data_IF_988534944773
#
_entry.id   IF_988534944773
#
_cell.length_a   1.000
_cell.length_b   1.000
_cell.length_c   1.000
_cell.angle_alpha   90.00
_cell.angle_beta   90.00
_cell.angle_gamma   90.00
#
_symmetry.space_group_name_H-M   'P 1'
#
loop_
_entity.id
_entity.type
_entity.pdbx_description
1 polymer ?
#
# COMPACT_ATOMS: atom_id res chain seq x y z
N UNK A 1 -8.85 -20.10 29.06
CA UNK A 1 -9.65 -20.54 27.70
C UNK A 1 -9.30 -19.51 26.52
N UNK A 2 -8.55 -20.40 25.40
CA UNK A 2 -7.82 -20.12 24.24
C UNK A 2 -9.25 -19.94 23.57
N UNK A 3 -9.14 -18.54 22.98
CA UNK A 3 -9.98 -18.47 21.60
C UNK A 3 -8.82 -18.19 20.64
N UNK A 4 -9.57 -19.30 19.74
CA UNK A 4 -8.29 -19.58 18.41
C UNK A 4 -8.83 -18.21 17.50
N UNK A 5 -8.12 -17.79 17.09
CA UNK A 5 -8.33 -16.74 15.54
C UNK A 5 -7.46 -17.52 14.49
N UNK A 6 -8.56 -17.23 13.65
CA UNK A 6 -7.29 -17.15 12.22
C UNK A 6 -6.02 -17.09 12.25
N UNK A 7 -5.08 -17.43 11.24
CA UNK A 7 -4.02 -16.90 11.30
C UNK A 7 -4.16 -15.73 10.02
N UNK A 8 -3.54 -14.40 10.53
CA UNK A 8 -3.24 -13.21 10.34
C UNK A 8 -2.39 -13.32 9.00
N UNK A 9 -2.73 -13.10 7.78
CA UNK A 9 -1.73 -13.10 6.35
C UNK A 9 -1.36 -12.60 5.79
N UNK A 10 -2.36 -11.26 6.18
CA UNK A 10 -2.19 -9.66 5.65
C UNK A 10 -2.82 -8.54 6.06
N UNK A 11 -1.82 -7.22 6.66
CA UNK A 11 -2.51 -6.06 7.01
C UNK A 11 -3.00 -5.03 6.34
N UNK A 12 -3.74 -5.03 6.00
CA UNK A 12 -3.72 -3.64 5.30
C UNK A 12 -3.99 -1.98 6.17
N UNK A 13 -3.29 -0.86 5.79
CA UNK A 13 -3.15 -0.34 6.76
C UNK A 13 -3.30 1.54 6.33
N UNK A 14 -3.83 2.22 6.31
CA UNK A 14 -4.10 3.37 6.24
C UNK A 14 -2.51 4.16 6.44
N UNK A 15 -2.18 5.06 5.42
CA UNK A 15 -1.17 5.77 5.85
C UNK A 15 -1.20 6.96 6.69
N UNK A 16 -2.09 7.96 6.52
CA UNK A 16 -2.08 9.24 7.30
C UNK A 16 -2.22 8.83 8.54
N UNK A 17 -1.64 9.19 9.56
CA UNK A 17 -2.55 9.01 11.13
C UNK A 17 -2.37 7.82 11.44
N UNK A 18 -1.75 6.78 10.36
CA UNK A 18 -1.17 5.30 11.08
C UNK A 18 -0.38 4.54 11.08
N UNK A 19 -0.19 4.45 9.46
CA UNK A 19 1.70 4.12 9.27
C UNK A 19 2.01 5.14 9.81
N UNK A 20 1.98 6.52 8.84
CA UNK A 20 2.48 7.85 9.13
C UNK A 20 2.37 7.99 10.24
N UNK A 21 3.29 9.15 10.96
CA UNK A 21 2.83 10.48 12.03
C UNK A 21 2.40 11.51 11.70
N UNK A 22 2.14 12.12 12.53
CA UNK A 22 2.20 14.17 12.44
C UNK A 22 3.06 14.61 11.10
N UNK A 23 4.36 14.04 11.31
CA UNK A 23 5.14 14.69 10.43
C UNK A 23 5.40 13.58 9.27
N UNK A 24 4.38 12.74 8.80
CA UNK A 24 4.75 12.06 8.11
C UNK A 24 5.66 10.88 7.46
N UNK A 25 6.46 10.31 8.74
CA UNK A 25 7.42 9.55 8.72
C UNK A 25 7.29 8.50 9.72
N UNK A 26 7.60 7.13 9.18
CA UNK A 26 7.31 6.16 10.43
C UNK A 26 8.44 5.97 11.02
N UNK A 27 7.98 5.95 12.09
CA UNK A 27 8.67 5.49 13.28
C UNK A 27 9.44 4.58 13.61
N UNK A 28 10.47 4.13 14.23
CA UNK A 28 11.42 3.46 14.62
C UNK A 28 10.75 2.09 15.35
N UNK A 29 9.44 2.73 16.36
CA UNK A 29 8.87 1.76 16.87
C UNK A 29 7.72 0.94 15.68
N UNK A 30 7.15 1.53 15.03
CA UNK A 30 6.52 1.46 13.43
C UNK A 30 7.02 0.37 13.03
N UNK A 31 8.48 0.84 12.36
CA UNK A 31 8.90 0.18 11.44
C UNK A 31 9.23 -1.49 12.18
N UNK A 32 9.69 -1.45 13.79
CA UNK A 32 10.46 -2.73 14.20
C UNK A 32 9.11 -3.94 14.57
N UNK A 33 7.25 -2.82 14.59
CA UNK A 33 6.42 -3.79 14.47
C UNK A 33 6.21 -4.73 13.39
N UNK A 34 6.13 -3.60 12.41
CA UNK A 34 6.37 -4.76 10.47
C UNK A 34 6.97 -5.54 10.39
N UNK A 35 8.43 -4.91 10.85
CA UNK A 35 9.55 -6.00 10.39
C UNK A 35 9.25 -7.60 11.53
N UNK A 36 8.83 -7.49 12.94
CA UNK A 36 8.21 -8.25 13.06
C UNK A 36 6.81 -9.16 12.77
N UNK A 37 5.80 -8.80 12.11
CA UNK A 37 4.62 -9.27 11.54
C UNK A 37 5.43 -10.00 9.99
N UNK A 38 6.31 -9.15 8.96
CA UNK A 38 6.56 -10.13 8.00
C UNK A 38 7.73 -11.10 8.09
N UNK A 39 8.23 -11.18 9.23
CA UNK A 39 8.92 -12.38 9.63
C UNK A 39 8.40 -13.32 10.36
N UNK A 40 7.27 -13.06 10.24
CA UNK A 40 5.93 -14.34 10.80
C UNK A 40 5.32 -14.64 9.37
N UNK A 41 5.81 -13.84 8.12
CA UNK A 41 5.21 -14.17 6.85
C UNK A 41 4.14 -13.39 6.63
N UNK A 42 3.61 -12.33 7.59
CA UNK A 42 2.08 -11.38 7.27
C UNK A 42 2.81 -10.46 6.35
N UNK A 43 1.96 -10.43 5.15
CA UNK A 43 2.08 -9.14 3.99
C UNK A 43 1.49 -8.04 4.28
N UNK A 44 2.39 -6.81 4.65
CA UNK A 44 1.88 -5.11 4.75
C UNK A 44 1.72 -4.78 3.61
N UNK A 45 0.14 -4.34 3.54
CA UNK A 45 -0.42 -3.44 2.62
C UNK A 45 -0.90 -1.98 2.73
N UNK A 46 -0.27 -0.69 2.03
CA UNK A 46 -0.98 0.47 2.82
C UNK A 46 -1.98 -0.04 2.06
N UNK A 47 -2.98 0.90 2.20
CA UNK A 47 -4.15 1.43 1.93
C UNK A 47 -4.70 2.84 2.15
N UNK A 48 -4.57 3.58 0.60
CA UNK A 48 -4.56 5.04 1.20
C UNK A 48 -5.24 5.66 -0.14
N UNK A 49 -5.96 7.15 0.24
CA UNK A 49 -6.58 7.80 -0.43
C UNK A 49 -5.83 8.74 -1.59
N UNK A 50 -4.86 8.12 -1.24
CA UNK A 50 -3.84 8.84 -1.95
C UNK A 50 -3.45 8.51 -3.71
N UNK A 51 -3.39 8.88 -4.74
CA UNK A 51 -2.18 8.34 -5.79
C UNK A 51 -1.31 7.58 -5.90
N UNK A 52 -0.98 7.19 -6.44
CA UNK A 52 0.48 6.17 -6.73
C UNK A 52 1.74 6.91 -6.39
N UNK A 53 1.63 8.49 -7.28
CA UNK A 53 2.79 9.05 -7.79
C UNK A 53 2.79 9.86 -6.24
N UNK A 54 1.76 9.84 -5.42
CA UNK A 54 1.84 10.46 -4.00
C UNK A 54 2.52 9.78 -2.95
N UNK A 55 3.35 8.50 -2.87
CA UNK A 55 3.24 7.55 -2.30
C UNK A 55 4.44 8.04 -1.75
N UNK A 56 4.69 8.20 -0.53
CA UNK A 56 6.00 8.75 -0.14
C UNK A 56 7.09 7.41 -0.33
N UNK A 57 8.30 7.68 -0.77
CA UNK A 57 9.13 6.76 -0.77
C UNK A 57 10.19 6.11 0.29
N UNK A 58 9.35 6.65 1.76
CA UNK A 58 9.37 5.80 2.74
C UNK A 58 8.91 4.28 2.69
N UNK A 59 7.58 4.77 2.36
CA UNK A 59 6.70 3.25 2.74
C UNK A 59 7.27 3.03 1.81
N UNK A 60 7.53 2.91 -0.04
CA UNK A 60 7.64 2.00 -0.96
C UNK A 60 8.52 0.71 -0.10
N UNK A 61 9.73 1.27 0.45
CA UNK A 61 11.19 1.08 1.12
C UNK A 61 10.88 0.17 2.40
N UNK A 62 9.59 0.27 3.11
CA UNK A 62 9.75 -0.67 4.25
C UNK A 62 9.24 -2.14 4.31
N UNK A 63 10.08 -2.81 4.92
CA UNK A 63 10.06 -4.26 5.22
C UNK A 63 8.92 -5.06 4.55
N UNK A 64 8.64 -5.62 3.92
CA UNK A 64 7.42 -6.71 3.33
C UNK A 64 6.03 -6.05 2.41
N UNK A 65 6.54 -4.94 1.78
CA UNK A 65 6.05 -3.52 1.40
C UNK A 65 5.92 -3.94 -0.12
N UNK A 66 5.05 -5.06 -0.82
CA UNK A 66 5.20 -5.52 -2.31
C UNK A 66 4.10 -4.54 -3.01
N UNK A 67 2.75 -4.54 -2.16
CA UNK A 67 1.50 -4.36 -3.26
C UNK A 67 1.05 -2.86 -2.65
N UNK A 68 -0.17 -2.32 -2.96
CA UNK A 68 -0.53 -0.85 -2.60
C UNK A 68 -1.93 -0.64 -3.24
N UNK A 69 -2.54 -0.44 -1.92
CA UNK A 69 -4.30 0.20 -2.16
C UNK A 69 -4.07 1.79 -2.63
N UNK A 70 -4.60 1.63 -3.44
CA UNK A 70 -4.39 3.68 -4.02
C UNK A 70 -5.70 3.66 -4.15
N UNK A 71 -5.75 5.58 -3.53
CA UNK A 71 -7.27 6.10 -4.63
C UNK A 71 -8.49 5.61 -3.88
N UNK A 72 -8.58 5.02 -2.81
CA UNK A 72 -9.84 4.56 -1.95
C UNK A 72 -10.11 3.44 -2.46
N UNK A 73 -9.59 2.43 -2.84
CA UNK A 73 -9.29 0.84 -3.53
C UNK A 73 -9.88 0.99 -4.97
N UNK A 74 -9.69 2.16 -5.46
CA UNK A 74 -9.25 2.18 -6.96
C UNK A 74 -8.74 1.23 -8.06
N UNK A 75 -7.46 1.02 -6.97
CA UNK A 75 -6.40 0.68 -8.04
C UNK A 75 -6.05 -0.10 -6.73
N UNK A 76 -4.83 -1.27 -7.25
CA UNK A 76 -4.03 -2.03 -6.90
C UNK A 76 -2.38 -1.78 -7.69
N UNK A 77 -1.53 -2.05 -6.74
CA UNK A 77 -0.28 -1.35 -7.63
C UNK A 77 0.91 -2.59 -7.16
N UNK A 78 1.49 -3.00 -7.70
CA UNK A 78 2.68 -4.18 -7.67
C UNK A 78 4.02 -3.93 -7.56
N UNK A 79 4.81 -3.03 -6.78
CA UNK A 79 5.31 -2.27 -6.63
C UNK A 79 7.37 -3.36 -6.57
N UNK A 80 6.61 -4.75 -6.60
CA UNK A 80 7.70 -5.27 -7.22
C UNK A 80 7.85 -5.63 -8.37
N UNK A 81 7.30 -5.63 -9.26
CA UNK A 81 7.28 -5.54 -10.52
C UNK A 81 7.84 -4.61 -11.47
N UNK A 82 8.56 -4.72 -12.42
CA UNK A 82 9.60 -3.64 -12.83
C UNK A 82 9.26 -3.71 -14.65
N UNK A 83 8.22 -2.23 -15.09
CA UNK A 83 8.24 -1.27 -14.72
C UNK A 83 6.71 -2.15 -13.27
N UNK A 84 6.38 -0.80 -11.78
CA UNK A 84 5.12 -1.28 -11.41
C UNK A 84 4.16 -1.17 -12.60
N UNK A 85 3.08 -2.03 -11.76
CA UNK A 85 2.16 -2.31 -12.94
C UNK A 85 1.11 -2.22 -11.81
N UNK A 86 -0.35 -2.41 -12.78
CA UNK A 86 -1.18 -2.09 -11.75
C UNK A 86 -2.10 -3.92 -11.78
N UNK A 87 -2.11 -3.99 -10.44
CA UNK A 87 -2.78 -5.69 -10.59
C UNK A 87 -4.73 -5.51 -10.43
N UNK A 88 -5.18 -3.91 -10.19
CA UNK A 88 -6.30 -3.89 -10.10
C UNK A 88 -6.44 -2.24 -10.72
N UNK A 89 -7.20 -2.12 -11.74
CA UNK A 89 -7.75 -0.73 -11.91
C UNK A 89 -9.46 -0.71 -11.90
N UNK A 90 -10.10 0.14 -11.46
CA UNK A 90 -11.30 0.60 -11.84
C UNK A 90 -11.63 0.84 -12.66
N UNK A 91 -11.00 1.90 -13.37
CA UNK A 91 -11.11 2.64 -14.50
C UNK A 91 -10.57 2.78 -15.85
N UNK A 92 -9.83 1.26 -15.74
CA UNK A 92 -9.39 1.04 -17.03
C UNK A 92 -8.59 -0.39 -16.91
N UNK A 93 -8.35 -1.48 -17.81
CA UNK A 93 -8.05 -2.75 -17.75
C UNK A 93 -6.34 -2.45 -17.38
N UNK A 94 -6.21 -3.50 -16.24
CA UNK A 94 -4.26 -3.33 -16.33
C UNK A 94 -3.23 -2.91 -17.39
N UNK A 95 -3.72 -3.33 -18.54
CA UNK A 95 -3.17 -3.24 -19.62
C UNK A 95 -2.42 -1.18 -19.99
N UNK A 96 -3.43 -0.97 -19.87
CA UNK A 96 -3.76 0.88 -19.52
C UNK A 96 -2.34 0.93 -18.89
N UNK A 97 -2.20 0.57 -17.98
CA UNK A 97 -1.72 1.28 -16.37
C UNK A 97 -0.24 1.34 -16.40
N UNK A 98 0.21 0.30 -17.29
CA UNK A 98 1.79 -0.19 -17.07
C UNK A 98 3.05 0.52 -17.10
N UNK A 99 2.73 2.09 -17.42
CA UNK A 99 3.57 3.32 -17.80
C UNK A 99 3.38 4.52 -17.21
N UNK A 100 2.11 4.65 -17.26
CA UNK A 100 1.51 5.82 -17.30
C UNK A 100 1.11 6.31 -15.97
N UNK A 101 1.01 7.64 -15.94
CA UNK A 101 0.06 8.05 -14.84
C UNK A 101 -1.15 7.86 -14.31
N UNK A 102 -1.22 7.02 -13.10
CA UNK A 102 -1.58 6.06 -12.90
C UNK A 102 -3.21 7.02 -13.07
N UNK A 103 -4.29 6.28 -13.69
CA UNK A 103 -5.70 6.64 -13.80
C UNK A 103 -5.94 7.34 -12.34
N UNK A 104 -6.04 6.72 -11.44
CA UNK A 104 -6.54 7.24 -9.92
C UNK A 104 -6.09 8.58 -9.53
N UNK A 105 -4.73 8.76 -10.21
CA UNK A 105 -4.40 10.26 -10.05
C UNK A 105 -5.11 11.65 -10.99
N UNK A 106 -5.84 11.03 -11.97
CA UNK A 106 -6.42 11.94 -12.58
C UNK A 106 -8.11 12.18 -12.10
N UNK A 107 -8.26 10.47 -11.32
CA UNK A 107 -9.46 10.80 -10.86
C UNK A 107 -9.52 11.17 -9.83
N UNK A 108 -8.49 11.62 -8.67
CA UNK A 108 -8.33 12.35 -7.70
C UNK A 108 -8.46 13.64 -7.65
N UNK A 109 -7.81 13.93 -9.12
CA UNK A 109 -7.82 15.55 -9.53
C UNK A 109 -9.23 16.37 -9.69
N UNK A 110 -10.37 15.41 -10.25
CA UNK A 110 -11.75 15.48 -10.74
C UNK A 110 -13.08 15.04 -9.61
N UNK A 111 -13.54 16.41 -9.17
CA UNK A 111 -13.98 16.31 -8.05
C UNK A 111 -15.08 15.30 -8.19
#
# INVERSE_FOLDING_TARGET
MSQEFPAIRLVALDLDGTLLNREGHVTPRTRAALQAAVDKGVYIVPATGRPLASLPPEVAQLPGIRYVITCNGAAVWDLGSDPVGAVYSRYSNAKEHRTSTPVCLLHSLMP
#
